data_IF_696672090531
#
_entry.id   IF_696672090531
#
_cell.length_a   1.000
_cell.length_b   1.000
_cell.length_c   1.000
_cell.angle_alpha   90.00
_cell.angle_beta   90.00
_cell.angle_gamma   90.00
#
_symmetry.space_group_name_H-M   'P 1'
#
loop_
_entity.id
_entity.type
_entity.pdbx_description
1 polymer ?
#
# COMPACT_ATOMS: atom_id res chain seq x y z
N UNK A 1 17.92 19.33 -22.39
CA UNK A 1 17.46 18.27 -22.00
C UNK A 1 17.07 18.02 -20.35
N UNK A 2 15.66 18.26 -20.30
CA UNK A 2 14.92 18.98 -18.98
C UNK A 2 15.27 17.66 -17.97
N UNK A 3 15.91 18.73 -16.91
CA UNK A 3 16.28 17.90 -15.41
C UNK A 3 14.86 17.77 -15.48
N UNK A 4 14.64 16.35 -15.03
CA UNK A 4 13.36 16.22 -14.17
C UNK A 4 13.93 15.98 -12.74
N UNK A 5 13.02 17.45 -12.09
CA UNK A 5 13.06 17.30 -10.66
C UNK A 5 12.26 16.40 -10.01
N UNK A 6 12.58 14.96 -9.86
CA UNK A 6 12.30 14.19 -9.22
C UNK A 6 12.49 14.26 -8.25
N UNK A 7 11.60 15.50 -7.57
CA UNK A 7 11.34 15.49 -5.99
C UNK A 7 10.48 14.53 -5.60
N UNK A 8 10.22 13.53 -4.79
CA UNK A 8 9.54 12.82 -3.99
C UNK A 8 8.42 13.95 -3.41
N UNK A 9 7.05 13.52 -3.48
CA UNK A 9 5.68 13.81 -3.11
C UNK A 9 6.35 12.82 -1.78
N UNK A 10 6.22 13.56 -0.11
CA UNK A 10 6.56 12.69 1.10
C UNK A 10 5.09 13.03 1.65
N UNK A 11 4.56 12.17 1.80
CA UNK A 11 2.93 11.96 2.03
C UNK A 11 2.66 12.30 3.88
N UNK A 12 1.68 12.73 4.30
CA UNK A 12 1.60 13.03 6.15
C UNK A 12 1.68 11.69 6.52
N UNK A 13 2.51 11.35 8.08
CA UNK A 13 2.72 10.34 8.07
C UNK A 13 1.50 9.80 8.81
N UNK A 14 1.11 8.13 9.18
CA UNK A 14 0.06 7.33 8.88
C UNK A 14 -0.09 6.32 9.61
N UNK A 15 -0.45 5.85 10.08
CA UNK A 15 -0.71 4.54 11.04
C UNK A 15 -1.75 3.39 10.60
N UNK A 16 -1.19 2.23 10.67
CA UNK A 16 -1.29 1.61 8.84
C UNK A 16 -1.61 -0.06 9.89
N UNK A 17 -1.88 0.54 11.53
CA UNK A 17 -2.15 -0.36 12.31
C UNK A 17 -3.21 -1.65 12.01
N UNK A 18 -3.77 -1.96 10.91
CA UNK A 18 -4.43 -3.11 10.35
C UNK A 18 -3.89 -4.25 10.05
N UNK A 19 -2.51 -4.00 9.52
CA UNK A 19 -1.69 -4.85 8.66
C UNK A 19 -1.09 -5.55 10.07
N UNK A 20 -1.11 -5.26 11.10
CA UNK A 20 -0.40 -6.02 12.41
C UNK A 20 -0.90 -7.54 12.38
N UNK A 21 -2.01 -7.78 12.79
CA UNK A 21 -3.18 -9.22 12.75
C UNK A 21 -2.11 -9.76 11.55
N UNK A 22 -2.39 -9.31 10.46
CA UNK A 22 -2.01 -9.85 8.75
C UNK A 22 -0.13 -10.38 9.41
N UNK A 23 0.62 -9.64 9.50
CA UNK A 23 2.06 -9.77 9.88
C UNK A 23 1.87 -10.40 10.82
N UNK A 24 1.54 -10.30 12.12
CA UNK A 24 1.61 -11.34 12.96
C UNK A 24 1.29 -12.95 12.58
N UNK A 25 0.32 -12.57 11.62
CA UNK A 25 0.06 -14.29 11.42
C UNK A 25 1.09 -15.14 10.47
N UNK A 26 1.43 -14.22 9.27
CA UNK A 26 2.17 -14.09 8.47
C UNK A 26 4.03 -15.11 9.26
N UNK A 27 3.83 -14.11 10.33
CA UNK A 27 5.02 -14.48 10.91
C UNK A 27 4.69 -16.17 11.83
N UNK A 28 4.01 -16.28 12.42
CA UNK A 28 3.76 -17.49 12.95
C UNK A 28 3.30 -18.48 11.47
N UNK A 29 3.02 -18.39 10.59
CA UNK A 29 3.02 -19.27 9.43
C UNK A 29 4.25 -19.54 8.84
N UNK A 30 5.83 -18.70 9.24
CA UNK A 30 6.83 -18.63 8.58
C UNK A 30 6.18 -18.10 7.19
N UNK A 31 5.25 -17.58 6.70
CA UNK A 31 5.16 -16.96 5.22
C UNK A 31 5.83 -15.71 5.24
N UNK A 32 6.73 -15.46 4.06
CA UNK A 32 7.34 -14.18 3.78
C UNK A 32 6.91 -13.06 3.28
N UNK A 33 5.63 -13.26 2.69
CA UNK A 33 4.76 -12.17 1.94
C UNK A 33 3.49 -12.66 1.96
N UNK A 34 1.86 -12.14 1.76
CA UNK A 34 1.40 -12.20 1.85
C UNK A 34 0.60 -11.32 0.37
N UNK A 35 0.02 -11.70 -0.87
CA UNK A 35 -0.68 -10.16 -1.61
C UNK A 35 -2.20 -10.75 -1.99
N UNK A 36 -2.85 -9.79 -1.50
CA UNK A 36 -4.22 -9.10 -1.95
C UNK A 36 -4.45 -8.56 -2.87
N UNK A 37 -6.06 -8.24 -3.66
CA UNK A 37 -6.31 -7.10 -4.24
C UNK A 37 -7.33 -6.45 -3.48
N UNK A 38 -6.69 -5.07 -4.46
CA UNK A 38 -7.76 -3.75 -3.84
C UNK A 38 -8.19 -3.20 -5.18
N UNK A 39 -9.72 -2.70 -4.84
CA UNK A 39 -10.56 -2.43 -5.76
C UNK A 39 -10.78 -1.16 -5.90
N UNK A 40 -10.65 0.04 -6.16
CA UNK A 40 -11.79 1.47 -5.82
C UNK A 40 -11.54 1.92 -7.35
N UNK A 41 -12.93 2.31 -7.28
CA UNK A 41 -13.92 2.67 -8.29
C UNK A 41 -13.23 1.81 -9.73
N UNK A 42 -13.00 1.72 -10.86
CA UNK A 42 -12.58 0.89 -12.02
C UNK A 42 -11.31 0.24 -11.81
N UNK A 43 -10.59 0.46 -10.60
CA UNK A 43 -9.01 0.58 -10.70
C UNK A 43 -8.90 -0.15 -9.63
N UNK A 44 -7.59 -1.03 -9.86
CA UNK A 44 -7.19 -2.58 -9.34
C UNK A 44 -5.85 -2.76 -9.12
N UNK A 45 -5.80 -2.93 -7.73
CA UNK A 45 -4.53 -2.67 -7.15
C UNK A 45 -3.69 -4.38 -6.39
N UNK A 46 -2.88 -4.49 -6.62
CA UNK A 46 -2.23 -5.23 -6.46
C UNK A 46 -1.41 -5.00 -5.15
N UNK A 47 -1.85 -5.71 -4.09
CA UNK A 47 -1.26 -5.22 -2.68
C UNK A 47 -0.56 -6.31 -2.32
N UNK A 48 0.96 -6.02 -1.39
CA UNK A 48 1.69 -7.17 -1.12
C UNK A 48 2.34 -6.93 0.67
N UNK A 49 1.84 -7.16 1.68
CA UNK A 49 2.64 -6.90 2.90
C UNK A 49 3.59 -7.78 2.67
N UNK A 50 5.18 -7.63 2.86
CA UNK A 50 6.37 -8.60 2.69
C UNK A 50 7.30 -8.09 4.26
N UNK A 51 7.61 -9.39 4.68
CA UNK A 51 8.38 -9.21 5.81
C UNK A 51 9.75 -9.07 5.87
N UNK A 52 10.46 -8.37 6.55
CA UNK A 52 11.80 -7.29 5.73
C UNK A 52 12.64 -7.01 6.64
N UNK A 53 13.44 -7.15 6.81
CA UNK A 53 14.44 -6.97 8.08
C UNK A 53 14.51 -5.41 8.29
N UNK A 54 14.13 -5.02 9.73
CA UNK A 54 13.84 -3.51 9.83
C UNK A 54 12.07 -2.76 9.95
N UNK A 55 11.51 -4.32 9.40
CA UNK A 55 10.04 -3.77 9.49
C UNK A 55 9.22 -4.43 8.37
N UNK A 56 8.18 -4.58 8.69
CA UNK A 56 7.03 -4.70 6.74
C UNK A 56 7.48 -4.00 6.03
N UNK A 57 7.02 -4.17 4.54
CA UNK A 57 6.81 -3.77 3.82
C UNK A 57 5.56 -3.75 2.69
N UNK A 58 4.67 -2.96 2.60
CA UNK A 58 3.86 -2.98 1.58
C UNK A 58 3.89 -2.37 0.30
N UNK A 59 3.92 -3.35 -0.81
CA UNK A 59 4.10 -3.35 -2.07
C UNK A 59 2.94 -2.77 -2.50
N UNK A 60 2.42 -2.14 -3.31
CA UNK A 60 1.42 -1.31 -4.21
C UNK A 60 1.67 -1.95 -5.51
N UNK A 61 0.74 -2.17 -6.10
CA UNK A 61 0.94 -1.88 -7.92
C UNK A 61 -0.29 -1.79 -8.55
N UNK A 62 -0.07 -0.89 -9.69
CA UNK A 62 -1.92 -1.34 -10.37
C UNK A 62 -1.53 -2.30 -11.37
N UNK A 63 -2.61 -2.87 -11.85
CA UNK A 63 -2.65 -3.68 -12.62
C UNK A 63 -2.83 -3.60 -14.20
N UNK A 64 -2.19 -2.75 -14.67
CA UNK A 64 -1.57 -1.91 -15.51
C UNK A 64 -0.43 -1.76 -15.40
N UNK A 65 0.47 -1.80 -14.25
CA UNK A 65 1.94 -1.48 -13.59
C UNK A 65 2.50 -0.09 -14.13
N UNK A 66 1.25 0.67 -14.31
CA UNK A 66 1.57 1.98 -14.48
C UNK A 66 2.42 3.30 -13.36
N UNK A 67 1.73 2.39 -12.05
CA UNK A 67 2.04 2.73 -10.77
C UNK A 67 2.27 1.63 -9.86
N UNK A 68 3.98 1.66 -9.40
CA UNK A 68 4.29 0.69 -8.24
C UNK A 68 4.83 1.44 -7.77
N UNK A 69 5.02 1.28 -6.16
CA UNK A 69 5.41 1.73 -5.20
C UNK A 69 5.26 1.39 -4.03
N UNK A 70 6.30 1.28 -3.07
CA UNK A 70 6.29 0.55 -1.46
C UNK A 70 6.24 1.15 -0.34
N UNK A 71 5.63 0.79 0.71
CA UNK A 71 5.66 1.81 1.58
C UNK A 71 6.04 0.72 3.16
N UNK A 72 7.05 1.20 3.34
CA UNK A 72 8.19 0.87 4.31
C UNK A 72 7.12 1.03 5.48
N UNK A 73 6.89 0.09 6.38
CA UNK A 73 6.57 0.39 8.07
C UNK A 73 7.62 0.05 9.37
N UNK A 74 6.97 0.71 10.11
CA UNK A 74 7.95 0.79 11.44
C UNK A 74 7.37 -0.55 11.86
N UNK A 75 8.49 -0.87 13.04
CA UNK A 75 8.18 -2.03 13.92
C UNK A 75 6.28 -1.65 14.61
N UNK A 76 5.73 -0.13 14.50
CA UNK A 76 4.82 0.26 14.76
C UNK A 76 3.68 0.23 13.78
N UNK A 77 3.78 -0.33 12.76
CA UNK A 77 3.01 0.24 11.84
C UNK A 77 2.79 1.70 11.13
N UNK A 78 3.85 2.47 11.63
CA UNK A 78 3.51 3.55 11.03
C UNK A 78 4.46 3.60 9.69
N UNK A 79 4.03 5.05 9.33
CA UNK A 79 4.34 4.75 7.39
C UNK A 79 4.33 6.04 7.39
N UNK A 80 5.78 6.53 6.58
CA UNK A 80 5.72 8.09 5.95
C UNK A 80 5.76 7.61 4.41
N UNK A 81 4.28 7.40 3.42
CA UNK A 81 5.06 7.14 2.05
C UNK A 81 5.88 7.99 1.68
N UNK A 82 6.44 7.85 0.75
CA UNK A 82 6.97 8.81 -0.53
C UNK A 82 7.04 8.08 -2.07
N UNK A 83 6.42 9.14 -2.57
CA UNK A 83 6.32 8.83 -3.92
C UNK A 83 6.75 9.36 -4.80
N UNK A 84 7.43 9.51 -6.05
CA UNK A 84 8.11 10.17 -7.58
C UNK A 84 7.05 11.05 -7.50
N UNK A 85 7.13 12.24 -8.22
CA UNK A 85 5.91 13.32 -8.34
C UNK A 85 4.68 12.61 -9.72
N UNK A 86 5.49 11.72 -10.86
CA UNK A 86 4.58 11.32 -11.41
C UNK A 86 3.84 9.87 -11.01
N UNK A 87 4.47 8.78 -10.24
CA UNK A 87 3.48 8.35 -9.43
C UNK A 87 2.43 9.10 -8.60
N UNK A 88 2.38 9.90 -8.18
CA UNK A 88 1.78 10.48 -7.11
C UNK A 88 0.48 11.57 -7.93
N UNK A 89 1.06 11.98 -9.20
CA UNK A 89 -0.03 11.90 -9.84
C UNK A 89 -0.85 11.26 -11.21
N UNK A 90 0.03 10.47 -11.36
CA UNK A 90 -1.20 9.41 -11.65
C UNK A 90 -1.92 8.64 -10.88
N UNK A 91 -1.53 8.15 -9.20
CA UNK A 91 -2.24 7.14 -8.41
C UNK A 91 -3.46 8.29 -8.18
N UNK A 92 -3.22 9.69 -8.43
CA UNK A 92 -3.98 10.76 -7.47
C UNK A 92 -5.39 11.15 -8.94
N UNK A 93 -5.02 10.49 -10.63
CA UNK A 93 -5.53 11.07 -11.17
C UNK A 93 -6.48 9.53 -11.43
N UNK A 94 -5.61 7.99 -11.21
CA UNK A 94 -6.26 7.22 -11.21
C UNK A 94 -7.72 6.77 -10.05
N UNK A 95 -7.31 7.77 -8.70
CA UNK A 95 -8.49 7.48 -7.90
C UNK A 95 -9.74 8.59 -7.92
N UNK A 96 -9.14 9.99 -8.22
CA UNK A 96 -9.94 10.63 -8.07
C UNK A 96 -9.71 11.48 -9.65
N UNK A 97 -10.53 10.90 -10.77
CA UNK A 97 -9.74 11.60 -12.15
C UNK A 97 -10.45 13.21 -12.19
N UNK A 98 -11.41 13.55 -11.72
CA UNK A 98 -11.80 15.00 -11.77
C UNK A 98 -11.48 16.09 -11.00
N UNK A 99 -10.83 15.37 -10.03
CA UNK A 99 -10.22 16.69 -8.66
C UNK A 99 -8.81 16.94 -8.88
N UNK A 100 -8.19 17.99 -8.11
CA UNK A 100 -6.76 18.61 -7.65
C UNK A 100 -6.14 17.13 -6.99
N UNK A 101 -5.11 16.97 -7.26
CA UNK A 101 -4.03 15.60 -7.00
C UNK A 101 -4.11 16.09 -5.43
N UNK A 102 -4.26 16.12 -4.63
CA UNK A 102 -4.73 16.07 -2.59
C UNK A 102 -3.70 14.39 -2.11
N UNK A 103 -3.08 15.08 -1.10
CA UNK A 103 -2.19 14.28 0.04
C UNK A 103 -3.36 12.99 0.65
N UNK A 104 -3.77 13.46 0.89
CA UNK A 104 -5.07 13.22 1.51
C UNK A 104 -5.82 11.85 0.57
N UNK A 105 -5.82 12.08 -0.54
CA UNK A 105 -6.43 11.17 -1.43
C UNK A 105 -6.04 9.68 -1.45
N UNK A 106 -4.32 9.66 -1.23
CA UNK A 106 -3.36 8.57 -1.40
C UNK A 106 -3.56 8.12 0.49
N UNK A 107 -3.54 9.19 1.06
CA UNK A 107 -3.89 8.71 2.36
C UNK A 107 -5.11 7.90 2.87
N UNK A 108 -6.43 8.41 2.03
CA UNK A 108 -7.59 7.54 2.20
C UNK A 108 -7.76 6.33 1.42
N UNK A 109 -6.66 6.12 0.48
CA UNK A 109 -6.16 4.82 -0.26
C UNK A 109 -5.45 3.67 0.19
N UNK A 110 -5.04 4.48 0.91
CA UNK A 110 -4.12 3.60 2.07
C UNK A 110 -4.56 3.24 2.87
N UNK A 111 -5.32 3.72 4.02
CA UNK A 111 -6.45 3.30 5.11
C UNK A 111 -7.35 2.36 4.68
N UNK A 112 -7.69 2.45 3.31
CA UNK A 112 -8.99 1.42 2.64
C UNK A 112 -8.65 0.29 2.20
N UNK A 113 -6.95 0.21 1.91
CA UNK A 113 -6.29 -0.60 1.68
C UNK A 113 -6.37 -1.49 3.23
N UNK A 114 -5.95 -1.03 4.17
CA UNK A 114 -5.30 -1.74 5.43
C UNK A 114 -7.02 -2.30 6.33
N UNK A 115 -8.09 -1.25 5.78
CA UNK A 115 -9.14 -2.02 6.54
C UNK A 115 -9.87 -2.87 5.48
N UNK A 116 -9.09 -3.87 4.76
CA UNK A 116 -9.29 -5.01 3.95
C UNK A 116 -8.34 -6.13 4.34
N UNK A 117 -7.23 -5.73 4.99
CA UNK A 117 -6.59 -6.86 5.57
C UNK A 117 -6.90 -7.62 6.69
N UNK A 118 -7.87 -8.03 7.30
CA UNK A 118 -8.71 -8.79 8.12
C UNK A 118 -9.41 -10.06 7.46
N UNK A 119 -10.32 -9.17 5.86
CA UNK A 119 -11.05 -10.39 5.16
C UNK A 119 -9.60 -11.38 4.30
N UNK A 120 -8.83 -10.60 4.12
CA UNK A 120 -7.48 -11.57 3.66
C UNK A 120 -7.26 -12.54 4.69
N UNK A 121 -7.26 -11.85 5.64
CA UNK A 121 -6.67 -13.10 6.79
C UNK A 121 -7.79 -14.32 7.17
N UNK A 122 -9.22 -14.04 6.93
CA UNK A 122 -10.10 -14.81 7.30
C UNK A 122 -10.18 -16.08 5.72
N UNK A 123 -9.38 -15.43 4.97
CA UNK A 123 -9.34 -16.09 3.32
C UNK A 123 -8.64 -17.22 3.47
N UNK A 124 -7.22 -16.55 4.33
CA UNK A 124 -6.05 -17.39 4.32
C UNK A 124 -6.48 -18.34 5.22
N UNK A 125 -7.04 -18.04 6.14
CA UNK A 125 -6.75 -19.66 7.76
C UNK A 125 -8.12 -20.14 7.10
N UNK A 126 -9.08 -20.15 5.62
CA UNK A 126 -10.04 -21.23 5.58
C UNK A 126 -9.15 -21.72 4.62
N UNK A 127 -8.24 -21.25 4.16
CA UNK A 127 -7.88 -22.33 3.46
C UNK A 127 -6.52 -23.40 3.86
N UNK A 128 -6.27 -22.95 4.79
CA UNK A 128 -5.13 -23.50 6.23
C UNK A 128 -5.59 -24.66 6.89
N UNK A 129 -7.27 -24.64 6.82
CA UNK A 129 -7.87 -25.46 7.80
C UNK A 129 -8.39 -26.84 6.66
#
# INVERSE_FOLDING_TARGET
MYAVDSRAVALPSMVLGGLRPLYRQMARANVRAVGFVHTTGANRFEVRLIASVGGPTLEIRSQDRTVVFTVPLTAQFRAQPELDTDSYRRLCAMLTPAADPSPDTIVRFLQGLVAQAPAVLSRTDARAA
#
